data_IF_567578153624
#
_entry.id   IF_567578153624
#
_cell.length_a   1.000
_cell.length_b   1.000
_cell.length_c   1.000
_cell.angle_alpha   90.00
_cell.angle_beta   90.00
_cell.angle_gamma   90.00
#
_symmetry.space_group_name_H-M   'P 1'
#
loop_
_entity.id
_entity.type
_entity.pdbx_description
1 polymer ?
#
# COMPACT_ATOMS: atom_id res chain seq x y z
N UNK A 1 1.92 33.81 -62.03
CA UNK A 1 2.65 32.74 -60.87
C UNK A 1 1.54 31.52 -62.15
N UNK A 2 2.25 30.45 -62.20
CA UNK A 2 1.78 29.17 -63.00
C UNK A 2 1.40 28.13 -61.51
N UNK A 3 0.17 28.02 -61.28
CA UNK A 3 -0.66 27.10 -60.37
C UNK A 3 -0.31 25.57 -60.46
N UNK A 4 -0.44 25.12 -61.76
CA UNK A 4 0.08 23.78 -62.08
C UNK A 4 1.06 23.16 -61.79
N UNK A 5 1.92 24.17 -61.93
CA UNK A 5 3.73 23.91 -61.53
C UNK A 5 4.27 24.10 -60.23
N UNK A 6 2.99 24.38 -59.59
CA UNK A 6 3.34 24.50 -58.15
C UNK A 6 2.35 23.48 -57.43
N UNK A 7 1.97 22.51 -58.31
CA UNK A 7 0.94 21.38 -57.69
C UNK A 7 2.26 20.35 -57.75
N UNK A 8 2.58 20.35 -59.09
CA UNK A 8 3.26 19.11 -59.77
C UNK A 8 4.53 19.30 -58.53
N UNK A 9 5.32 20.56 -57.96
CA UNK A 9 6.68 20.59 -56.98
C UNK A 9 5.61 19.68 -55.88
N UNK A 10 4.66 20.45 -55.20
CA UNK A 10 4.34 19.39 -54.09
C UNK A 10 3.98 18.19 -54.02
N UNK A 11 3.45 17.64 -54.95
CA UNK A 11 3.18 15.97 -55.69
C UNK A 11 4.80 15.13 -55.36
N UNK A 12 5.67 15.62 -55.59
CA UNK A 12 6.84 15.29 -56.09
C UNK A 12 7.48 15.32 -54.21
N UNK A 13 7.32 16.23 -53.57
CA UNK A 13 7.72 16.32 -52.28
C UNK A 13 7.01 15.58 -51.28
N UNK A 14 5.63 15.48 -51.60
CA UNK A 14 4.74 14.71 -51.23
C UNK A 14 5.06 13.01 -51.41
N UNK A 15 5.36 12.98 -52.59
CA UNK A 15 6.57 11.40 -53.08
C UNK A 15 7.18 11.22 -52.45
N UNK A 16 8.33 12.11 -52.62
CA UNK A 16 9.70 12.07 -51.88
C UNK A 16 9.41 12.06 -50.82
N UNK A 17 8.43 12.21 -49.91
CA UNK A 17 8.21 12.22 -48.34
C UNK A 17 7.80 10.53 -47.65
N UNK A 18 6.99 9.87 -48.44
CA UNK A 18 6.68 8.69 -48.80
C UNK A 18 7.74 7.76 -48.76
N UNK A 19 8.84 7.96 -50.29
CA UNK A 19 9.73 7.10 -50.28
C UNK A 19 10.78 7.39 -48.84
N UNK A 20 11.34 8.19 -48.32
CA UNK A 20 12.19 8.80 -47.13
C UNK A 20 11.48 7.93 -46.27
N UNK A 21 9.69 7.61 -45.77
CA UNK A 21 9.36 6.88 -44.85
C UNK A 21 9.56 5.67 -45.16
N UNK A 22 9.45 4.97 -46.63
CA UNK A 22 9.80 3.71 -46.20
C UNK A 22 11.50 3.55 -46.32
N UNK A 23 12.27 4.38 -46.53
CA UNK A 23 13.69 4.19 -46.28
C UNK A 23 14.07 4.08 -44.95
N UNK A 24 12.85 5.51 -44.32
CA UNK A 24 12.98 5.40 -42.61
C UNK A 24 12.38 4.57 -42.52
N UNK A 25 11.74 3.72 -42.30
CA UNK A 25 11.31 1.73 -41.82
C UNK A 25 12.78 1.15 -42.04
N UNK A 26 13.45 1.62 -40.53
CA UNK A 26 14.47 0.65 -40.01
C UNK A 26 13.63 -0.95 -40.41
N UNK A 27 14.15 -2.04 -41.51
CA UNK A 27 13.81 -3.33 -40.86
C UNK A 27 14.91 -3.28 -39.55
N UNK A 28 13.76 -4.10 -38.20
CA UNK A 28 14.83 -4.51 -37.56
C UNK A 28 15.98 -5.65 -38.25
N UNK A 29 16.76 -5.27 -37.07
CA UNK A 29 18.10 -6.32 -37.17
C UNK A 29 17.71 -7.72 -36.53
N UNK A 30 18.56 -8.07 -36.74
CA UNK A 30 18.60 -10.07 -35.97
C UNK A 30 18.72 -9.70 -34.51
N UNK A 31 19.34 -8.91 -34.20
CA UNK A 31 19.65 -8.01 -32.82
C UNK A 31 18.27 -7.58 -32.26
N UNK A 32 17.65 -6.61 -32.85
CA UNK A 32 16.45 -5.80 -32.36
C UNK A 32 15.60 -6.97 -32.25
N UNK A 33 15.24 -8.06 -33.27
CA UNK A 33 14.26 -8.73 -32.40
C UNK A 33 14.58 -9.87 -32.03
N UNK A 34 15.81 -10.22 -31.41
CA UNK A 34 16.12 -11.01 -30.09
C UNK A 34 15.96 -9.75 -29.20
N UNK A 35 16.22 -9.32 -29.07
CA UNK A 35 15.78 -8.23 -28.02
C UNK A 35 14.72 -7.85 -27.82
N UNK A 36 13.62 -7.44 -28.71
CA UNK A 36 12.09 -7.82 -28.65
C UNK A 36 11.53 -8.95 -27.96
N UNK A 37 11.91 -10.23 -28.79
CA UNK A 37 11.67 -11.61 -28.21
C UNK A 37 12.50 -11.90 -26.74
N UNK A 38 13.48 -11.08 -26.22
CA UNK A 38 13.63 -11.71 -24.82
C UNK A 38 13.23 -10.52 -23.79
N UNK A 39 12.62 -9.15 -24.46
CA UNK A 39 11.80 -8.55 -23.65
C UNK A 39 10.52 -8.87 -23.18
N UNK A 40 9.88 -9.30 -24.60
CA UNK A 40 8.30 -10.30 -24.26
C UNK A 40 8.56 -11.34 -23.23
N UNK A 41 9.36 -12.24 -23.44
CA UNK A 41 9.60 -13.21 -22.45
C UNK A 41 9.67 -13.28 -21.04
N UNK A 42 10.44 -11.61 -21.06
CA UNK A 42 10.64 -10.88 -19.44
C UNK A 42 9.26 -10.64 -18.58
N UNK A 43 8.54 -10.16 -19.97
CA UNK A 43 6.84 -9.17 -19.73
C UNK A 43 6.00 -10.71 -18.97
N UNK A 44 6.23 -11.62 -20.00
CA UNK A 44 5.60 -12.65 -19.51
C UNK A 44 5.76 -13.58 -18.68
N UNK A 45 6.92 -13.89 -17.82
CA UNK A 45 7.32 -14.10 -16.55
C UNK A 45 7.34 -13.45 -15.86
N UNK A 46 7.00 -11.68 -15.59
CA UNK A 46 6.51 -10.85 -14.39
C UNK A 46 5.19 -11.47 -14.40
N UNK A 47 4.32 -11.13 -15.32
CA UNK A 47 2.69 -11.44 -15.26
C UNK A 47 2.74 -13.00 -14.74
N UNK A 48 3.21 -13.87 -15.20
CA UNK A 48 3.65 -15.06 -14.57
C UNK A 48 3.60 -15.10 -12.85
N UNK A 49 4.41 -14.84 -12.23
CA UNK A 49 5.49 -14.42 -11.38
C UNK A 49 4.25 -13.59 -10.46
N UNK A 50 3.57 -12.28 -10.91
CA UNK A 50 2.41 -12.14 -10.06
C UNK A 50 1.15 -12.99 -10.35
N UNK A 51 0.77 -13.58 -10.93
CA UNK A 51 -0.63 -14.83 -10.98
C UNK A 51 -0.06 -15.80 -9.97
N UNK A 52 1.18 -16.21 -9.70
CA UNK A 52 1.86 -16.81 -8.58
C UNK A 52 1.71 -15.95 -7.29
N UNK A 53 1.79 -14.83 -7.35
CA UNK A 53 1.62 -13.96 -5.86
C UNK A 53 0.27 -14.28 -5.65
N UNK A 54 -0.73 -13.85 -6.99
CA UNK A 54 -2.14 -13.88 -6.72
C UNK A 54 -2.75 -15.14 -5.89
N UNK A 55 -2.02 -16.46 -5.94
CA UNK A 55 -2.35 -17.68 -5.75
C UNK A 55 -2.18 -18.21 -4.55
N UNK A 56 -0.96 -17.12 -4.18
CA UNK A 56 -0.69 -17.63 -2.37
C UNK A 56 -0.57 -16.65 -1.69
N UNK A 57 -2.12 -15.64 -2.11
CA UNK A 57 -3.30 -15.10 -1.20
C UNK A 57 -4.04 -16.02 -0.76
N UNK A 58 -4.01 -17.19 0.91
CA UNK A 58 -5.08 -17.72 0.95
C UNK A 58 -6.21 -17.29 1.22
N UNK A 59 -7.35 -18.05 1.87
CA UNK A 59 -8.75 -17.74 2.74
C UNK A 59 -8.32 -16.54 3.69
N UNK A 60 -7.09 -16.47 4.53
CA UNK A 60 -7.18 -15.79 6.02
C UNK A 60 -6.52 -13.92 5.33
N UNK A 61 -5.52 -14.46 4.25
CA UNK A 61 -5.32 -12.85 3.50
C UNK A 61 -6.25 -12.11 3.04
N UNK A 62 -7.30 -12.67 1.92
CA UNK A 62 -8.35 -12.59 0.93
C UNK A 62 -9.13 -12.02 2.63
N UNK A 63 -9.69 -12.42 3.47
CA UNK A 63 -10.22 -12.05 5.18
C UNK A 63 -9.74 -10.85 5.09
N UNK A 64 -8.53 -10.58 5.97
CA UNK A 64 -7.99 -9.25 5.75
C UNK A 64 -8.10 -8.34 5.09
N UNK A 65 -7.82 -8.54 3.69
CA UNK A 65 -7.60 -7.61 2.80
C UNK A 65 -9.00 -7.35 1.90
N UNK A 66 -9.94 -8.18 2.47
CA UNK A 66 -11.97 -7.69 2.15
C UNK A 66 -12.17 -6.89 3.18
N UNK A 67 -11.60 -6.86 4.58
CA UNK A 67 -12.20 -5.88 5.47
C UNK A 67 -11.14 -4.76 5.40
N UNK A 68 -10.03 -4.84 4.81
CA UNK A 68 -9.44 -3.46 4.91
C UNK A 68 -9.99 -2.57 3.75
N UNK A 69 -10.11 -3.09 2.65
CA UNK A 69 -11.21 -2.53 1.50
C UNK A 69 -12.35 -1.74 1.79
N UNK A 70 -13.37 -2.44 2.65
CA UNK A 70 -14.39 -2.21 3.39
C UNK A 70 -13.98 -0.81 4.06
N UNK A 71 -12.92 -0.73 4.82
CA UNK A 71 -13.00 0.26 5.63
C UNK A 71 -11.83 1.47 4.92
N UNK A 72 -11.37 0.86 3.77
CA UNK A 72 -11.22 1.95 2.88
C UNK A 72 -11.87 2.57 2.06
N UNK A 73 -13.28 1.77 2.15
CA UNK A 73 -13.98 2.41 0.92
C UNK A 73 -13.60 2.20 -0.49
N UNK A 74 -13.05 1.01 -0.86
CA UNK A 74 -12.30 0.80 -1.76
C UNK A 74 -12.36 -0.94 -2.54
N UNK A 75 -12.05 -1.18 -3.87
CA UNK A 75 -12.69 -2.43 -4.01
C UNK A 75 -11.78 -3.22 -4.00
N UNK A 76 -12.21 -4.47 -3.44
CA UNK A 76 -11.44 -5.65 -2.99
C UNK A 76 -10.43 -6.08 -3.44
N UNK A 77 -10.59 -6.27 -5.65
CA UNK A 77 -9.61 -6.80 -5.88
C UNK A 77 -9.14 -5.58 -6.45
N UNK A 78 -9.23 -4.14 -6.03
CA UNK A 78 -7.93 -2.95 -6.48
C UNK A 78 -6.96 -3.33 -5.14
N UNK A 79 -7.20 -3.93 -4.04
CA UNK A 79 -6.47 -3.76 -2.91
C UNK A 79 -5.63 -5.18 -2.98
N UNK A 80 -6.39 -6.36 -3.30
CA UNK A 80 -5.67 -7.76 -3.78
C UNK A 80 -4.14 -7.23 -4.89
N UNK A 81 -4.73 -6.43 -5.86
CA UNK A 81 -3.93 -5.89 -6.98
C UNK A 81 -2.84 -5.32 -6.83
N UNK A 82 -3.02 -4.42 -5.91
CA UNK A 82 -1.67 -3.66 -5.47
C UNK A 82 -0.77 -4.25 -4.71
N UNK A 83 -1.67 -5.13 -3.97
CA UNK A 83 -0.71 -5.93 -2.72
C UNK A 83 0.57 -7.08 -3.59
N UNK A 84 -0.19 -7.71 -4.90
CA UNK A 84 0.82 -8.39 -5.69
C UNK A 84 1.74 -7.61 -6.16
N UNK A 85 1.67 -6.60 -6.69
CA UNK A 85 2.26 -6.28 -7.67
C UNK A 85 3.73 -5.68 -6.91
N UNK A 86 3.68 -5.80 -5.84
CA UNK A 86 5.26 -6.32 -5.20
C UNK A 86 5.98 -7.33 -4.49
N UNK A 87 6.42 -8.00 -4.34
CA UNK A 87 6.94 -9.51 -3.12
C UNK A 87 6.70 -9.30 -2.20
N UNK A 88 7.11 -7.97 -1.44
CA UNK A 88 7.39 -7.63 -0.55
C UNK A 88 6.44 -7.24 0.70
N UNK A 89 4.87 -6.74 0.07
CA UNK A 89 3.84 -6.54 0.31
C UNK A 89 3.36 -8.14 0.68
N UNK A 90 3.55 -9.04 -0.33
CA UNK A 90 3.15 -10.42 0.12
C UNK A 90 3.63 -10.97 0.93
N UNK A 91 4.93 -10.78 1.57
CA UNK A 91 5.62 -11.42 2.45
C UNK A 91 5.38 -10.99 3.79
N UNK A 92 4.90 -9.42 3.77
CA UNK A 92 4.52 -9.07 5.09
C UNK A 92 3.59 -9.23 5.22
N UNK A 93 2.39 -9.19 4.38
CA UNK A 93 0.86 -10.13 4.85
C UNK A 93 0.84 -11.61 4.92
N UNK A 94 1.24 -12.22 4.25
CA UNK A 94 1.52 -13.78 4.87
C UNK A 94 2.66 -14.07 6.42
N UNK A 95 3.42 -13.28 6.21
CA UNK A 95 3.97 -13.64 7.50
C UNK A 95 3.62 -13.05 8.70
N UNK A 96 2.52 -12.06 8.51
CA UNK A 96 1.47 -11.68 9.48
C UNK A 96 0.80 -13.52 10.71
N UNK A 97 0.38 -14.18 9.14
CA UNK A 97 -0.36 -15.30 10.31
C UNK A 97 0.95 -16.60 9.93
N UNK A 98 2.37 -16.31 9.72
CA UNK A 98 3.15 -17.23 10.95
C UNK A 98 3.47 -17.29 12.20
N UNK A 99 4.00 -18.17 12.77
CA UNK A 99 4.52 -18.35 14.54
C UNK A 99 5.65 -17.24 13.80
N UNK A 100 5.94 -16.33 14.84
CA UNK A 100 7.11 -15.27 15.48
C UNK A 100 6.94 -14.17 14.00
N UNK A 101 5.86 -14.59 13.51
CA UNK A 101 5.75 -13.14 12.51
C UNK A 101 5.70 -11.89 12.89
N UNK A 102 6.14 -10.60 12.14
CA UNK A 102 5.36 -9.52 12.31
C UNK A 102 3.97 -9.23 13.21
N UNK A 103 4.22 -8.35 14.49
CA UNK A 103 3.31 -8.39 15.60
C UNK A 103 1.65 -7.46 14.78
N UNK A 104 2.17 -6.71 13.77
CA UNK A 104 1.79 -5.90 12.87
C UNK A 104 1.83 -5.48 11.31
N UNK A 105 0.85 -5.28 10.54
CA UNK A 105 1.28 -4.44 9.19
C UNK A 105 -0.06 -3.52 9.02
N UNK A 106 0.58 -2.32 8.04
CA UNK A 106 -0.32 -1.67 7.82
C UNK A 106 -0.22 -1.41 6.69
N UNK A 107 -1.34 -1.10 5.93
CA UNK A 107 -1.91 -1.31 4.84
C UNK A 107 -2.84 0.26 4.32
N UNK A 108 -1.76 0.91 3.19
CA UNK A 108 -3.10 2.23 2.52
C UNK A 108 -3.19 1.90 1.49
N UNK A 109 -4.20 2.66 0.31
CA UNK A 109 -4.27 3.07 -0.43
C UNK A 109 -3.54 4.42 -1.07
N UNK A 110 -1.96 4.39 -1.75
CA UNK A 110 -1.40 5.39 -2.08
C UNK A 110 -1.27 5.80 -3.06
N UNK A 111 -0.93 7.10 -3.73
CA UNK A 111 -1.00 7.54 -4.53
C UNK A 111 0.83 7.41 -5.26
N UNK A 112 0.99 6.73 -6.48
CA UNK A 112 2.07 6.18 -6.72
C UNK A 112 2.47 6.66 -8.34
N UNK A 113 4.05 6.69 -8.72
CA UNK A 113 4.18 6.87 -9.87
C UNK A 113 4.55 5.71 -11.21
N UNK A 114 3.43 5.38 -11.80
CA UNK A 114 3.45 4.27 -12.38
C UNK A 114 3.64 2.72 -11.60
N UNK A 115 3.37 2.07 -12.27
CA UNK A 115 3.77 0.27 -11.91
C UNK A 115 5.55 0.22 -11.97
N UNK A 116 5.71 -0.43 -10.39
CA UNK A 116 7.32 -1.25 -10.98
C UNK A 116 7.55 -1.56 -12.05
N UNK A 117 8.36 -1.75 -12.80
CA UNK A 117 9.07 -3.08 -13.57
C UNK A 117 8.99 -4.32 -13.60
N UNK A 118 8.88 -4.91 -11.66
CA UNK A 118 9.01 -6.23 -11.75
C UNK A 118 7.13 -6.48 -11.32
N UNK A 119 6.38 -5.61 -11.00
CA UNK A 119 4.90 -5.81 -11.35
C UNK A 119 4.12 -6.43 -11.78
N UNK A 120 5.08 -6.92 -13.15
CA UNK A 120 4.02 -7.58 -14.67
C UNK A 120 2.94 -6.93 -14.57
N UNK A 121 2.80 -5.39 -14.26
CA UNK A 121 2.06 -4.51 -14.84
C UNK A 121 2.51 -3.56 -15.27
N UNK A 122 3.53 -3.40 -15.40
CA UNK A 122 4.20 -2.21 -16.02
C UNK A 122 4.41 -2.24 -17.56
N UNK A 123 4.20 -0.78 -17.71
CA UNK A 123 3.35 -0.44 -19.10
C UNK A 123 4.25 1.05 -19.78
N UNK A 124 5.21 1.00 -20.71
CA UNK A 124 6.10 2.65 -20.44
C UNK A 124 5.08 3.37 -20.61
N UNK A 125 4.32 3.92 -21.22
CA UNK A 125 3.00 4.94 -21.52
C UNK A 125 2.72 5.13 -20.04
N UNK A 126 2.42 4.33 -19.06
CA UNK A 126 2.09 4.53 -17.39
C UNK A 126 3.44 4.69 -16.64
N UNK A 127 4.64 4.92 -17.00
CA UNK A 127 5.81 4.83 -16.03
C UNK A 127 5.67 6.41 -15.27
N UNK A 128 4.90 7.07 -15.62
CA UNK A 128 5.13 8.68 -15.23
C UNK A 128 3.40 9.31 -14.87
N UNK A 129 2.74 8.08 -14.97
CA UNK A 129 1.05 8.30 -14.85
C UNK A 129 0.90 8.33 -13.15
N UNK A 130 0.35 8.50 -12.55
CA UNK A 130 0.07 8.53 -11.04
C UNK A 130 -1.12 7.93 -11.16
N UNK A 131 -0.97 6.41 -10.43
CA UNK A 131 -1.62 4.93 -10.07
C UNK A 131 -1.99 5.21 -8.66
N UNK A 132 -3.07 4.43 -8.05
CA UNK A 132 -3.54 4.55 -6.90
C UNK A 132 -3.07 2.92 -6.42
N UNK A 133 -1.95 2.35 -5.61
CA UNK A 133 -1.94 1.07 -5.88
C UNK A 133 -2.55 0.80 -4.07
N UNK A 134 -2.54 -0.15 -3.47
CA UNK A 134 -2.48 -0.76 -1.87
C UNK A 134 -0.68 -1.08 -1.54
N UNK A 135 -0.08 -0.50 -0.65
CA UNK A 135 0.67 -0.89 -0.34
C UNK A 135 0.75 -1.35 1.18
N UNK A 136 1.76 -2.37 1.59
CA UNK A 136 1.89 -3.39 2.67
C UNK A 136 3.08 -3.44 3.13
N UNK A 137 3.06 -2.57 4.32
CA UNK A 137 4.66 -1.91 4.88
C UNK A 137 4.13 -2.80 6.64
N UNK A 138 5.44 -3.04 7.00
CA UNK A 138 5.60 -3.55 8.79
C UNK A 138 5.43 -1.94 9.14
N UNK A 139 4.73 -2.27 10.48
CA UNK A 139 4.21 -0.89 11.03
C UNK A 139 5.33 -0.07 11.51
N UNK A 140 6.66 -1.05 11.84
CA UNK A 140 7.81 0.16 12.05
C UNK A 140 8.53 0.63 10.86
N UNK A 141 7.91 1.08 9.51
CA UNK A 141 8.72 1.46 8.53
C UNK A 141 7.80 2.58 8.13
N UNK A 142 6.80 3.02 8.65
CA UNK A 142 5.58 4.17 7.96
C UNK A 142 5.71 5.33 8.33
N UNK A 143 5.63 6.02 7.24
CA UNK A 143 5.62 7.44 7.53
C UNK A 143 4.45 7.41 7.20
N UNK A 144 3.42 7.91 8.33
CA UNK A 144 1.73 8.02 8.30
C UNK A 144 0.91 9.13 8.53
N UNK A 145 0.81 9.44 7.02
CA UNK A 145 -0.05 10.32 5.85
C UNK A 145 -1.35 9.81 5.26
N UNK A 146 -2.22 10.09 5.77
CA UNK A 146 -3.57 9.66 5.43
C UNK A 146 -4.31 8.66 6.06
N UNK A 147 -5.05 7.46 5.63
CA UNK A 147 -5.43 6.60 5.68
C UNK A 147 -4.58 5.19 5.61
N UNK A 148 -4.39 4.71 6.92
CA UNK A 148 -4.15 3.54 7.24
C UNK A 148 -4.75 2.34 7.94
N UNK A 149 -4.83 1.20 6.98
CA UNK A 149 -4.98 0.15 7.86
C UNK A 149 -3.98 -0.40 8.96
N UNK A 150 -4.63 -0.56 10.15
CA UNK A 150 -3.44 -1.27 11.26
C UNK A 150 -4.51 -2.92 11.25
N UNK A 151 -3.31 -3.71 10.37
CA UNK A 151 -3.77 -5.15 11.00
C UNK A 151 -2.93 -5.49 11.77
N UNK A 152 -3.32 -5.90 13.22
CA UNK A 152 -1.99 -6.45 14.12
C UNK A 152 -2.74 -8.26 14.73
N UNK A 153 -2.13 -8.83 15.60
CA UNK A 153 -2.37 -10.20 15.95
C UNK A 153 -2.39 -9.94 17.38
N UNK A 154 -3.36 -10.50 18.30
CA UNK A 154 -2.95 -10.73 19.12
C UNK A 154 -2.42 -11.73 20.22
N UNK A 155 -1.30 -12.81 19.56
CA UNK A 155 -0.40 -13.57 20.05
C UNK A 155 0.41 -13.78 18.98
N UNK A 156 1.31 -13.32 19.42
CA UNK A 156 2.48 -14.24 18.68
C UNK A 156 3.47 -15.52 18.83
N UNK A 157 2.58 -16.60 19.82
CA UNK A 157 3.72 -17.91 19.85
C UNK A 157 2.97 -19.06 19.41
N UNK A 158 2.33 -18.58 18.23
CA UNK A 158 1.26 -19.59 17.21
C UNK A 158 1.03 -19.09 15.58
N UNK A 159 1.12 -19.88 15.19
CA UNK A 159 0.38 -19.09 13.42
C UNK A 159 -1.16 -18.98 13.72
N UNK A 160 -1.57 -18.15 13.07
CA UNK A 160 -3.21 -18.28 12.80
C UNK A 160 -3.63 -19.26 11.45
N UNK A 161 -4.37 -19.93 12.06
CA UNK A 161 -5.42 -20.76 11.42
C UNK A 161 -6.69 -20.06 11.08
N UNK A 162 -7.36 -20.36 9.82
CA UNK A 162 -8.37 -19.74 8.71
C UNK A 162 -9.76 -19.74 10.10
N UNK A 163 -9.66 -20.88 11.23
CA UNK A 163 -10.67 -20.55 11.54
C UNK A 163 -11.16 -20.06 12.89
N UNK A 164 -10.02 -19.34 13.17
CA UNK A 164 -9.53 -18.29 14.23
C UNK A 164 -9.28 -17.17 13.42
N UNK A 165 -8.96 -16.73 12.81
CA UNK A 165 -8.48 -15.89 12.14
C UNK A 165 -9.35 -13.89 12.63
N UNK A 166 -10.73 -14.33 12.58
CA UNK A 166 -11.20 -13.47 13.25
C UNK A 166 -11.28 -12.99 14.95
N UNK A 167 -10.49 -14.24 15.53
CA UNK A 167 -10.43 -13.74 17.13
C UNK A 167 -8.71 -13.41 17.20
N UNK A 168 -7.78 -13.67 16.35
CA UNK A 168 -6.58 -13.54 16.79
C UNK A 168 -6.26 -12.33 15.96
N UNK A 169 -7.18 -11.83 15.05
CA UNK A 169 -6.39 -10.55 14.55
C UNK A 169 -7.61 -8.96 14.57
N UNK A 170 -6.80 -8.24 15.21
CA UNK A 170 -7.85 -7.02 15.18
C UNK A 170 -7.01 -5.94 14.29
N UNK A 171 -8.54 -5.34 13.65
CA UNK A 171 -8.32 -4.42 12.22
C UNK A 171 -9.06 -3.01 13.47
N UNK A 172 -8.22 -1.78 12.62
CA UNK A 172 -8.37 -0.27 12.55
C UNK A 172 -8.25 0.81 11.91
N UNK A 173 -9.05 1.45 11.86
CA UNK A 173 -8.18 2.54 10.81
C UNK A 173 -8.15 3.83 11.59
N UNK A 174 -6.77 4.49 11.18
CA UNK A 174 -6.25 5.58 11.37
C UNK A 174 -5.88 6.95 10.40
N UNK A 175 -6.47 7.65 10.65
CA UNK A 175 -6.36 8.77 9.35
C UNK A 175 -5.49 9.93 10.17
N UNK A 176 -4.40 10.11 9.11
CA UNK A 176 -3.43 11.06 9.73
C UNK A 176 -3.73 12.07 8.80
N UNK A 177 -4.28 13.52 8.86
CA UNK A 177 -4.17 14.74 8.09
C UNK A 177 -3.00 15.02 7.79
N UNK A 178 -2.14 15.49 8.72
CA UNK A 178 -1.01 15.73 8.88
C UNK A 178 0.12 14.91 9.03
N UNK A 179 1.54 14.81 8.32
CA UNK A 179 2.82 14.54 8.14
C UNK A 179 3.61 14.19 9.53
N UNK A 180 3.67 13.00 10.32
CA UNK A 180 4.60 12.38 11.34
C UNK A 180 3.03 12.58 12.56
N UNK A 181 2.01 12.70 12.57
CA UNK A 181 1.00 12.96 13.37
C UNK A 181 1.32 11.55 14.66
N UNK A 182 2.04 10.71 14.67
CA UNK A 182 1.91 9.35 15.27
C UNK A 182 1.45 9.54 16.85
N UNK A 183 2.13 10.95 17.31
CA UNK A 183 1.36 11.38 19.09
C UNK A 183 0.14 11.62 18.74
N UNK A 184 -0.13 12.42 17.78
CA UNK A 184 -1.62 12.93 17.61
C UNK A 184 -2.43 11.70 17.96
N UNK A 185 -2.36 10.81 16.47
CA UNK A 185 -2.81 9.27 17.11
C UNK A 185 -2.99 8.41 17.94
N UNK A 186 -1.58 8.40 18.55
CA UNK A 186 -1.63 7.32 20.13
C UNK A 186 -2.45 8.55 21.31
N UNK A 187 -2.44 9.76 21.21
CA UNK A 187 -3.11 10.36 21.70
C UNK A 187 -5.05 10.43 21.62
N UNK A 188 -5.47 10.63 20.45
CA UNK A 188 -6.18 10.32 20.26
C UNK A 188 -7.27 8.63 20.29
N UNK A 189 -6.14 7.57 20.23
CA UNK A 189 -6.57 6.39 20.55
C UNK A 189 -6.69 6.39 21.93
N UNK A 190 -5.97 6.47 22.93
CA UNK A 190 -5.30 6.45 24.14
C UNK A 190 -7.10 7.50 25.02
N UNK A 191 -7.08 8.66 24.44
CA UNK A 191 -8.54 9.47 25.24
C UNK A 191 -9.62 8.73 24.76
N UNK A 192 -10.03 8.09 23.09
CA UNK A 192 -11.07 8.02 22.92
C UNK A 192 -11.64 6.51 22.71
N UNK A 193 -10.27 6.05 22.96
CA UNK A 193 -10.80 4.26 22.82
C UNK A 193 -10.29 3.69 24.16
N UNK A 194 -8.91 3.47 24.59
CA UNK A 194 -8.55 2.91 25.48
C UNK A 194 -9.10 3.61 26.80
N UNK A 195 -8.70 4.51 26.99
CA UNK A 195 -9.31 5.31 28.66
C UNK A 195 -11.09 4.49 28.67
N UNK A 196 -12.13 5.14 27.66
CA UNK A 196 -13.28 4.80 28.76
C UNK A 196 -13.61 3.35 28.17
N UNK A 197 -12.96 2.01 27.21
CA UNK A 197 -13.30 1.08 27.35
C UNK A 197 -12.13 0.43 29.04
N UNK A 198 -11.32 0.92 29.33
CA UNK A 198 -11.00 0.18 30.57
C UNK A 198 -11.60 0.79 32.05
N UNK A 199 -12.41 2.35 31.76
CA UNK A 199 -13.25 2.73 32.90
C UNK A 199 -14.73 1.69 32.56
N UNK A 200 -14.77 1.31 31.43
CA UNK A 200 -16.26 0.62 31.25
C UNK A 200 -15.31 -0.63 31.91
N UNK A 201 -15.04 -1.82 31.77
CA UNK A 201 -14.31 -2.54 32.44
C UNK A 201 -14.26 -3.23 33.68
N UNK A 202 -14.01 -1.37 34.40
CA UNK A 202 -13.48 -1.59 35.54
C UNK A 202 -14.32 -1.80 36.95
N UNK A 203 -15.52 -1.68 36.19
CA UNK A 203 -16.99 -2.07 36.88
C UNK A 203 -17.09 -3.40 37.52
N UNK A 204 -16.42 -4.23 36.38
CA UNK A 204 -16.80 -5.58 36.56
C UNK A 204 -15.76 -6.07 37.83
N UNK A 205 -15.52 -5.48 38.74
CA UNK A 205 -14.95 -5.75 40.11
C UNK A 205 -13.51 -6.58 39.40
N UNK A 206 -12.59 -6.11 38.86
CA UNK A 206 -11.27 -7.21 37.99
C UNK A 206 -9.76 -6.74 38.92
N UNK A 207 -10.03 -5.66 39.66
CA UNK A 207 -9.07 -5.01 40.25
C UNK A 207 -9.30 -4.34 41.07
N UNK A 208 -8.51 -4.28 42.69
CA UNK A 208 -8.80 -3.32 43.81
C UNK A 208 -8.59 -2.10 43.99
N UNK A 209 -9.89 -1.69 44.81
CA UNK A 209 -9.89 0.19 44.55
C UNK A 209 -8.20 1.04 43.87
N UNK A 210 -7.47 0.65 44.87
CA UNK A 210 -6.20 1.37 45.05
C UNK A 210 -5.60 1.16 44.03
N UNK A 211 -5.32 -0.05 43.41
CA UNK A 211 -4.79 -0.59 41.96
C UNK A 211 -5.55 -0.02 40.32
N UNK A 212 -6.57 0.27 40.54
CA UNK A 212 -7.42 1.40 40.00
C UNK A 212 -7.32 2.58 39.87
N UNK A 213 -7.32 3.39 40.70
CA UNK A 213 -6.45 4.55 41.24
C UNK A 213 -5.35 4.77 40.70
N UNK A 214 -4.30 4.08 41.39
CA UNK A 214 -2.66 3.91 40.58
C UNK A 214 -2.32 3.96 39.06
N UNK A 215 -3.65 3.45 38.62
CA UNK A 215 -3.71 3.01 37.16
C UNK A 215 -3.84 3.74 35.89
N UNK A 216 -5.23 4.63 36.51
CA UNK A 216 -5.45 5.99 36.31
C UNK A 216 -4.82 7.17 36.65
N UNK A 217 -4.09 6.90 37.90
CA UNK A 217 -2.73 7.97 37.80
C UNK A 217 -2.27 8.09 36.88
N UNK A 218 -1.43 6.97 36.69
CA UNK A 218 -0.06 6.68 35.38
C UNK A 218 -1.19 6.92 34.42
N UNK A 219 -1.99 6.59 33.68
CA UNK A 219 -2.58 6.50 32.51
C UNK A 219 -2.97 7.97 32.33
N UNK A 220 -3.59 8.74 33.09
CA UNK A 220 -3.43 10.35 33.10
C UNK A 220 -2.30 10.89 32.91
N UNK A 221 -1.15 10.45 33.62
CA UNK A 221 0.22 11.41 33.65
C UNK A 221 0.93 10.94 32.06
N UNK A 222 0.44 10.15 31.45
CA UNK A 222 1.28 9.50 30.64
C UNK A 222 0.27 10.59 29.16
N UNK A 223 -0.81 10.67 29.10
CA UNK A 223 -1.55 11.29 27.98
C UNK A 223 -1.43 13.20 28.57
N UNK A 224 -0.85 13.36 29.82
CA UNK A 224 -0.60 14.86 30.01
C UNK A 224 0.93 14.81 29.40
N UNK A 225 1.48 14.00 29.85
CA UNK A 225 2.73 13.99 28.63
C UNK A 225 2.84 13.78 27.25
N UNK A 226 1.88 13.28 26.61
CA UNK A 226 1.48 13.16 25.21
C UNK A 226 1.08 14.56 24.63
N UNK A 227 0.54 15.23 25.72
CA UNK A 227 -0.54 16.41 25.25
C UNK A 227 1.32 17.61 25.40
N UNK A 228 1.73 17.38 26.42
CA UNK A 228 3.13 18.49 26.43
C UNK A 228 3.68 18.19 25.26
N UNK A 229 4.03 17.04 24.60
CA UNK A 229 5.10 16.84 23.84
C UNK A 229 4.57 16.79 22.14
N UNK A 230 3.37 16.57 22.27
CA UNK A 230 2.41 17.68 20.83
C UNK A 230 3.09 19.00 21.13
N UNK A 231 2.55 19.59 21.98
CA UNK A 231 2.66 21.09 22.11
C UNK A 231 3.98 21.32 21.98
N UNK A 232 5.37 20.78 22.17
CA UNK A 232 6.55 20.91 21.78
C UNK A 232 6.85 20.83 20.45
N UNK A 233 6.72 19.90 19.71
CA UNK A 233 7.17 19.13 18.28
C UNK A 233 5.91 20.21 17.77
N UNK A 234 5.18 21.03 18.15
CA UNK A 234 4.27 21.65 17.13
C UNK A 234 4.88 23.07 17.37
N UNK A 235 5.42 23.64 18.35
CA UNK A 235 6.58 24.91 18.52
C UNK A 235 7.44 24.91 17.72
N UNK A 236 8.52 23.45 17.52
CA UNK A 236 9.69 23.32 16.91
C UNK A 236 9.70 23.02 15.56
N UNK A 237 8.72 22.76 15.01
CA UNK A 237 7.91 22.57 13.72
C UNK A 237 7.81 23.63 13.05
N UNK A 238 7.16 24.92 13.11
CA UNK A 238 7.23 25.98 12.80
C UNK A 238 8.28 27.19 13.12
#
# INVERSE_FOLDING_TARGET
>A
MDPERNVKRLRKLFGVSRTILKRAARRPSVSDQEREEQQRKRFQLLRELRQQRISSLGANQRYVLEICADMSGVDTEEVVTGIVDESKYVENLNGLFEEKGPLAIMLCNAYMIGYPPESGRYQEKLKYTVVQRTICSRADTVDMIGKWMVVYRQQNERSIDNRTVSDDIGLFLINSDDRSSCLNVVKLFMDQVLKPSIEAVTEFGLAEKEQLQKFFHILNMYNTFLKSSDTTVSTLVN
#
